data_IF_548041412200
#
_entry.id   IF_548041412200
#
_cell.length_a   1.000
_cell.length_b   1.000
_cell.length_c   1.000
_cell.angle_alpha   90.00
_cell.angle_beta   90.00
_cell.angle_gamma   90.00
#
_symmetry.space_group_name_H-M   'P 1'
#
loop_
_entity.id
_entity.type
_entity.pdbx_description
1 polymer ?
#
# COMPACT_ATOMS: atom_id res chain seq x y z
N UNK A 1 16.18 9.51 4.09
CA UNK A 1 14.69 9.38 3.81
C UNK A 1 14.57 9.62 2.06
N UNK A 2 13.90 8.60 1.37
CA UNK A 2 13.60 8.49 0.43
C UNK A 2 13.62 8.94 -0.16
N UNK A 3 13.79 10.08 -1.87
CA UNK A 3 12.98 10.91 -2.11
C UNK A 3 11.90 10.80 -3.24
N UNK A 4 10.95 11.77 -3.00
CA UNK A 4 9.65 11.43 -3.91
C UNK A 4 10.03 10.75 -5.68
N UNK A 5 11.01 11.51 -6.35
CA UNK A 5 11.44 11.31 -7.42
C UNK A 5 11.47 9.47 -7.67
N UNK A 6 12.16 9.29 -6.12
CA UNK A 6 12.82 7.81 -6.31
C UNK A 6 11.58 6.47 -6.40
N UNK A 7 10.86 7.69 -5.07
CA UNK A 7 9.57 6.42 -5.01
C UNK A 7 8.69 6.32 -6.10
N UNK A 8 8.58 7.13 -7.44
CA UNK A 8 7.51 7.42 -8.57
C UNK A 8 8.22 6.05 -9.40
N UNK A 9 9.77 6.66 -9.37
CA UNK A 9 10.61 5.51 -10.08
C UNK A 9 10.23 4.47 -10.38
N UNK A 10 10.62 3.74 -9.07
CA UNK A 10 10.25 2.53 -8.89
C UNK A 10 8.89 1.95 -8.38
N UNK A 11 7.65 2.63 -7.97
CA UNK A 11 6.25 2.67 -8.56
C UNK A 11 6.21 2.08 -10.82
N UNK A 12 6.76 3.13 -11.04
CA UNK A 12 6.91 2.90 -12.58
C UNK A 12 7.59 1.59 -13.29
N UNK A 13 8.39 1.31 -12.18
CA UNK A 13 9.60 0.45 -12.62
C UNK A 13 8.25 -0.92 -12.49
N UNK A 14 8.09 -0.86 -11.20
CA UNK A 14 7.06 -2.36 -10.93
C UNK A 14 6.35 -2.81 -11.71
N UNK A 15 5.05 -1.49 -12.36
CA UNK A 15 4.17 -1.25 -13.20
C UNK A 15 4.64 -2.21 -14.46
N UNK A 16 5.85 -1.21 -15.29
CA UNK A 16 6.70 -1.94 -16.48
C UNK A 16 6.99 -3.65 -16.27
N UNK A 17 7.36 -3.70 -15.61
CA UNK A 17 8.01 -5.22 -14.71
C UNK A 17 6.38 -6.04 -14.82
N UNK A 18 5.00 -5.64 -14.88
CA UNK A 18 4.14 -6.54 -14.57
C UNK A 18 3.14 -5.88 -16.18
N UNK A 19 3.74 -5.29 -16.75
CA UNK A 19 3.26 -5.20 -18.34
C UNK A 19 1.90 -3.97 -17.77
N UNK A 20 1.72 -3.21 -16.79
CA UNK A 20 0.40 -2.56 -16.56
C UNK A 20 0.80 -1.18 -16.89
N UNK A 21 1.78 -1.06 -16.96
CA UNK A 21 2.03 0.44 -17.26
C UNK A 21 1.56 0.87 -18.34
N UNK A 22 0.97 2.43 -18.12
CA UNK A 22 0.50 3.55 -19.15
C UNK A 22 1.14 4.91 -19.12
N UNK A 23 1.08 5.84 -19.94
CA UNK A 23 1.07 6.67 -19.21
C UNK A 23 -0.21 7.35 -18.74
N UNK A 24 -1.17 7.58 -18.68
CA UNK A 24 -2.46 8.08 -18.26
C UNK A 24 -2.48 7.09 -16.86
N UNK A 25 -1.81 6.51 -16.37
CA UNK A 25 -1.43 6.49 -14.69
C UNK A 25 0.02 6.63 -14.14
N UNK A 26 0.18 8.03 -14.85
CA UNK A 26 1.45 9.44 -14.36
C UNK A 26 0.63 9.71 -12.89
N UNK A 27 -1.10 9.90 -12.82
CA UNK A 27 -1.74 10.91 -11.67
C UNK A 27 -1.60 9.99 -10.61
N UNK A 28 -2.09 8.40 -10.88
CA UNK A 28 -2.27 7.40 -9.86
C UNK A 28 -0.79 6.82 -9.23
N UNK A 29 0.40 7.00 -10.41
CA UNK A 29 1.43 6.77 -9.59
C UNK A 29 2.48 7.66 -8.52
N UNK A 30 1.94 9.12 -9.05
CA UNK A 30 2.12 10.00 -8.41
C UNK A 30 1.30 10.30 -7.11
N UNK A 31 0.09 9.79 -6.98
CA UNK A 31 -0.98 10.28 -6.04
C UNK A 31 -0.40 8.42 -4.88
N UNK A 32 0.00 7.28 -5.68
CA UNK A 32 0.71 6.39 -4.53
C UNK A 32 1.87 6.86 -4.28
N UNK A 33 3.11 7.71 -4.68
CA UNK A 33 4.16 8.25 -4.50
C UNK A 33 4.11 9.01 -3.10
N UNK A 34 3.17 9.78 -3.46
CA UNK A 34 2.81 10.89 -1.87
C UNK A 34 2.63 10.28 -1.26
N UNK A 35 1.26 9.22 -0.93
CA UNK A 35 0.48 8.51 0.16
C UNK A 35 1.89 7.66 1.04
N UNK A 36 3.32 6.79 -0.27
CA UNK A 36 3.69 6.20 0.76
C UNK A 36 4.92 7.48 1.16
N UNK A 37 5.12 8.33 1.01
CA UNK A 37 6.13 9.46 1.11
C UNK A 37 5.53 9.70 2.71
N UNK A 38 3.95 10.04 2.60
CA UNK A 38 3.67 10.35 3.94
C UNK A 38 3.56 9.43 5.32
N UNK A 39 3.40 8.21 4.54
CA UNK A 39 3.60 7.02 5.78
C UNK A 39 5.07 6.75 5.64
N UNK A 40 6.08 6.81 5.29
CA UNK A 40 7.56 6.99 5.49
C UNK A 40 7.85 8.19 6.76
N UNK A 41 7.52 9.06 6.75
CA UNK A 41 7.65 10.54 7.73
C UNK A 41 6.80 9.79 8.52
N UNK A 42 5.41 9.72 8.79
CA UNK A 42 4.90 8.93 9.84
C UNK A 42 5.25 7.83 10.46
N UNK A 43 6.13 6.70 9.95
CA UNK A 43 6.25 5.95 10.62
C UNK A 43 7.99 6.36 10.89
N UNK A 44 8.97 7.00 10.52
CA UNK A 44 10.02 7.55 10.95
C UNK A 44 9.50 8.36 12.55
N UNK A 45 8.04 9.30 12.74
CA UNK A 45 8.25 10.15 13.70
C UNK A 45 7.74 9.00 14.39
N UNK A 46 7.22 7.94 14.67
CA UNK A 46 6.62 7.02 15.44
C UNK A 46 8.11 6.08 16.18
N UNK A 47 9.00 5.74 15.19
CA UNK A 47 10.23 5.14 15.43
C UNK A 47 10.62 5.90 16.56
N UNK A 48 10.89 6.84 15.98
CA UNK A 48 11.69 7.68 17.85
C UNK A 48 10.68 7.48 18.45
N UNK A 49 9.38 7.01 19.31
CA UNK A 49 8.89 7.22 20.17
C UNK A 49 9.40 5.69 21.41
N UNK A 50 9.44 6.08 22.37
CA UNK A 50 10.04 5.46 23.36
C UNK A 50 8.81 4.67 23.81
N UNK A 51 7.89 4.92 23.87
CA UNK A 51 6.26 4.31 24.35
C UNK A 51 5.04 4.87 23.29
N UNK A 52 4.27 3.51 23.64
CA UNK A 52 2.73 3.60 22.91
C UNK A 52 1.86 4.55 23.27
N UNK A 53 1.95 4.81 24.31
CA UNK A 53 0.86 5.10 25.23
C UNK A 53 1.51 6.71 25.86
N UNK A 54 1.14 7.55 25.92
CA UNK A 54 1.74 9.13 26.93
C UNK A 54 0.45 9.43 27.62
N UNK A 55 0.70 9.41 28.82
CA UNK A 55 -0.02 10.17 30.45
C UNK A 55 -1.06 11.55 29.64
N UNK A 56 -1.86 11.52 29.99
CA UNK A 56 -2.56 12.87 30.28
C UNK A 56 -3.69 13.23 31.21
N UNK A 57 -3.56 14.86 31.86
CA UNK A 57 -4.15 14.63 32.91
C UNK A 57 -5.67 15.23 32.74
N UNK A 58 -6.58 15.04 33.34
CA UNK A 58 -8.17 14.89 33.09
C UNK A 58 -8.48 16.43 33.31
N UNK A 59 -9.21 17.27 33.05
CA UNK A 59 -10.03 18.43 34.02
C UNK A 59 -10.02 18.28 35.39
N UNK A 60 -10.27 17.24 35.93
CA UNK A 60 -9.86 16.95 37.66
C UNK A 60 -8.72 16.81 38.18
N UNK A 61 -7.87 17.23 37.76
CA UNK A 61 -6.41 16.48 37.57
C UNK A 61 -6.18 14.89 37.55
N UNK A 62 -7.30 14.00 37.20
CA UNK A 62 -6.69 12.97 37.17
C UNK A 62 -5.87 12.47 36.27
N UNK A 63 -4.84 11.53 36.33
CA UNK A 63 -3.67 10.50 35.71
C UNK A 63 -5.11 9.53 34.35
N UNK A 64 -4.31 9.74 32.97
CA UNK A 64 -4.89 8.74 32.71
C UNK A 64 -3.87 8.00 31.05
N UNK A 65 -3.96 7.27 31.02
CA UNK A 65 -3.14 6.92 29.68
C UNK A 65 -3.93 7.01 28.50
N UNK A 66 -3.38 7.14 27.21
CA UNK A 66 -3.91 7.62 25.77
C UNK A 66 -2.85 7.21 24.75
N UNK A 67 -3.29 6.20 23.66
CA UNK A 67 -2.38 6.16 22.66
C UNK A 67 -1.70 7.32 22.28
N UNK A 68 -0.61 7.06 21.62
CA UNK A 68 -0.02 8.46 21.14
C UNK A 68 -0.37 8.40 19.84
N UNK A 69 -0.77 9.69 19.00
CA UNK A 69 -2.19 10.13 17.96
C UNK A 69 -0.95 9.84 16.83
N UNK A 70 0.28 9.72 16.75
CA UNK A 70 1.08 9.38 16.19
C UNK A 70 1.39 8.05 15.24
N UNK A 71 0.48 7.08 16.07
CA UNK A 71 0.32 6.01 15.64
C UNK A 71 -1.04 5.62 14.32
N UNK A 72 -1.60 6.52 15.24
CA UNK A 72 -3.01 6.49 14.60
C UNK A 72 -2.49 7.24 12.97
N UNK A 73 -1.76 8.45 13.29
CA UNK A 73 -1.47 9.36 11.88
C UNK A 73 -0.66 8.37 11.20
N UNK A 74 -0.15 6.86 11.40
CA UNK A 74 0.70 6.25 10.90
C UNK A 74 -0.56 5.02 10.21
N UNK A 75 -0.80 5.00 11.14
CA UNK A 75 -1.92 3.47 10.43
C UNK A 75 -2.90 4.56 9.15
N UNK A 76 -3.22 5.51 9.59
CA UNK A 76 -4.21 6.50 8.63
C UNK A 76 -3.41 6.16 7.22
N UNK A 77 -2.18 6.65 7.24
CA UNK A 77 -1.22 6.99 5.90
C UNK A 77 -1.49 5.12 5.41
N UNK A 78 -0.58 4.72 6.31
CA UNK A 78 -0.49 3.32 5.80
C UNK A 78 -1.86 2.55 5.12
N UNK A 79 -3.04 2.97 5.33
CA UNK A 79 -4.15 2.48 4.86
C UNK A 79 -4.40 3.44 3.67
N UNK A 80 -4.24 4.30 3.66
CA UNK A 80 -4.04 5.56 2.12
C UNK A 80 -3.27 4.97 1.07
N UNK A 81 -2.03 4.54 1.66
CA UNK A 81 -0.80 4.09 1.02
C UNK A 81 -1.52 2.63 -0.01
N UNK A 82 -2.04 1.52 0.89
CA UNK A 82 -2.58 1.13 0.46
C UNK A 82 -3.62 0.55 -0.33
N UNK A 83 -4.48 1.87 -0.42
CA UNK A 83 -5.64 2.09 -1.49
C UNK A 83 -5.03 2.24 -2.68
N UNK A 84 -3.82 3.43 -3.00
CA UNK A 84 -3.28 3.65 -3.90
C UNK A 84 -2.38 2.45 -4.22
N UNK A 85 -1.60 2.08 -3.94
CA UNK A 85 -1.06 0.69 -4.73
C UNK A 85 -2.04 -0.08 -4.88
N UNK A 86 -3.75 -0.29 -4.46
CA UNK A 86 -4.11 -1.39 -4.90
C UNK A 86 -4.42 -0.62 -6.05
N UNK A 87 -4.89 0.32 -6.38
CA UNK A 87 -5.69 0.80 -7.59
C UNK A 87 -4.86 0.84 -8.97
N UNK A 88 -2.92 0.39 -8.56
CA UNK A 88 -2.50 0.41 -9.31
C UNK A 88 -1.61 -1.10 -9.59
N UNK A 89 -2.66 -1.81 -8.60
CA UNK A 89 -2.08 -3.65 -9.17
C UNK A 89 -1.09 -4.16 -8.37
N UNK A 90 -0.12 -3.44 -7.50
CA UNK A 90 0.97 -2.81 -6.95
C UNK A 90 0.99 -3.87 -5.34
N UNK A 91 -0.26 -4.58 -4.93
CA UNK A 91 -0.82 -5.72 -3.94
C UNK A 91 -0.57 -7.08 -3.88
N UNK A 92 -0.23 -8.02 -3.11
CA UNK A 92 -0.14 -9.12 -3.36
C UNK A 92 -1.09 -10.11 -3.66
N UNK A 93 -2.62 -9.43 -3.49
CA UNK A 93 -3.75 -10.07 -4.08
C UNK A 93 -3.65 -9.69 -5.65
N UNK A 94 -3.16 -9.06 -6.20
CA UNK A 94 -3.50 -8.72 -7.60
C UNK A 94 -1.67 -9.02 -8.52
N UNK A 95 -0.45 -9.21 -7.74
CA UNK A 95 0.44 -9.88 -8.13
C UNK A 95 0.28 -11.05 -8.80
N UNK A 96 -0.20 -12.11 -7.54
CA UNK A 96 -0.37 -13.55 -7.28
C UNK A 96 -1.55 -13.91 -8.67
N UNK A 97 -2.42 -12.90 -8.65
CA UNK A 97 -3.87 -13.61 -9.80
C UNK A 97 -2.91 -13.65 -11.08
N UNK A 98 -1.72 -12.83 -11.69
CA UNK A 98 -1.32 -12.97 -12.65
C UNK A 98 -0.25 -13.84 -12.91
N UNK A 99 0.04 -14.81 -11.99
CA UNK A 99 0.73 -16.46 -12.41
C UNK A 99 -0.22 -17.47 -13.12
N UNK A 100 0.60 -17.78 -14.47
CA UNK A 100 -0.30 -17.99 -15.30
C UNK A 100 -0.59 -19.90 -15.29
N UNK A 101 -0.42 -19.84 -13.86
CA UNK A 101 -1.25 -21.11 -13.19
C UNK A 101 -2.95 -20.88 -13.08
N UNK A 102 -3.75 -19.58 -13.37
CA UNK A 102 -5.16 -19.54 -13.11
C UNK A 102 -6.00 -20.63 -12.88
N UNK A 103 -6.88 -21.16 -12.06
CA UNK A 103 -7.35 -22.03 -12.08
C UNK A 103 -8.83 -21.99 -13.29
N UNK A 104 -9.01 -20.85 -13.93
CA UNK A 104 -9.75 -20.40 -15.03
C UNK A 104 -9.23 -20.31 -15.82
N UNK A 105 -8.20 -20.38 -16.59
CA UNK A 105 -6.98 -20.57 -17.73
C UNK A 105 -7.07 -22.29 -18.12
N UNK A 106 -7.04 -22.91 -16.43
CA UNK A 106 -7.01 -24.29 -17.06
C UNK A 106 -8.53 -25.25 -17.18
N UNK A 107 -9.92 -24.75 -16.67
CA UNK A 107 -11.00 -25.01 -16.86
C UNK A 107 -11.35 -24.57 -18.24
N UNK A 108 -10.82 -23.09 -18.74
CA UNK A 108 -10.91 -23.14 -20.23
C UNK A 108 -10.38 -24.26 -21.26
N UNK A 109 -9.10 -24.51 -20.38
CA UNK A 109 -8.11 -25.46 -21.46
C UNK A 109 -9.43 -26.99 -21.34
N UNK A 110 -9.80 -27.16 -20.08
CA UNK A 110 -11.02 -28.00 -20.29
C UNK A 110 -12.06 -27.90 -20.85
N UNK A 111 -12.37 -26.85 -20.60
CA UNK A 111 -13.60 -26.79 -21.78
C UNK A 111 -13.64 -27.11 -23.43
N UNK A 112 -12.51 -26.30 -23.90
CA UNK A 112 -11.80 -26.49 -25.27
C UNK A 112 -11.74 -28.18 -25.76
N UNK A 113 -10.83 -29.11 -24.91
CA UNK A 113 -10.98 -30.17 -25.23
C UNK A 113 -12.47 -30.74 -24.75
N UNK A 114 -12.88 -31.01 -24.16
CA UNK A 114 -14.55 -31.40 -24.20
C UNK A 114 -15.16 -31.03 -25.12
N UNK A 115 -14.81 -30.01 -25.70
CA UNK A 115 -16.18 -29.45 -27.18
C UNK A 115 -15.18 -30.55 -28.65
N UNK A 116 -14.13 -31.29 -28.11
CA UNK A 116 -13.32 -31.71 -29.36
C UNK A 116 -13.41 -33.23 -29.35
N UNK A 117 -14.13 -34.29 -28.73
CA UNK A 117 -15.17 -35.26 -28.54
C UNK A 117 -16.06 -35.82 -29.06
#
# INVERSE_FOLDING_TARGET
MEIYEDIEKKIRKAMREQGTYSKAMEISISLAAGSYMAYLKARDEVSKLDKVCMTRISRENNEYKVVNPEFSVMQDAAEQTRKALRELRLTRATIEADDENDEVDELIKKVENAGKE
#
